data_IF_803709252390
#
_entry.id   IF_803709252390
#
_cell.length_a   1.000
_cell.length_b   1.000
_cell.length_c   1.000
_cell.angle_alpha   90.00
_cell.angle_beta   90.00
_cell.angle_gamma   90.00
#
_symmetry.space_group_name_H-M   'P 1'
#
loop_
_entity.id
_entity.type
_entity.pdbx_description
1 polymer ?
#
# COMPACT_ATOMS: atom_id res chain seq x y z
N UNK A 1 28.42 12.63 -13.05
CA UNK A 1 28.30 11.34 -12.40
C UNK A 1 26.93 11.28 -12.57
N UNK A 2 26.15 10.33 -13.30
CA UNK A 2 24.75 10.31 -13.21
C UNK A 2 24.14 9.33 -11.83
N UNK A 3 23.93 10.29 -11.43
CA UNK A 3 23.13 9.46 -9.79
C UNK A 3 22.16 8.38 -10.36
N UNK A 4 22.83 7.44 -9.88
CA UNK A 4 22.05 6.04 -10.53
C UNK A 4 20.20 6.68 -9.57
N UNK A 5 19.17 6.49 -9.79
CA UNK A 5 17.81 6.55 -9.31
C UNK A 5 17.82 5.00 -8.55
N UNK A 6 18.17 5.61 -7.04
CA UNK A 6 18.47 4.41 -6.31
C UNK A 6 16.69 4.19 -5.50
N UNK A 7 15.90 3.15 -6.37
CA UNK A 7 14.65 2.58 -5.95
C UNK A 7 15.02 2.34 -4.37
N UNK A 8 13.47 2.51 -3.77
CA UNK A 8 13.46 1.87 -2.42
C UNK A 8 13.62 0.12 -2.15
N UNK A 9 14.31 -0.21 -1.07
CA UNK A 9 14.37 -1.58 -0.99
C UNK A 9 13.38 -2.25 -0.84
N UNK A 10 13.34 -3.29 -1.37
CA UNK A 10 11.87 -4.38 -1.42
C UNK A 10 12.36 -6.00 -0.49
N UNK A 11 11.48 -5.72 0.41
CA UNK A 11 12.15 -6.81 1.23
C UNK A 11 10.63 -7.65 2.22
N UNK A 12 10.73 -8.85 2.69
CA UNK A 12 10.25 -9.39 3.31
C UNK A 12 9.56 -8.74 4.16
N UNK A 13 8.47 -9.31 5.21
CA UNK A 13 7.91 -8.66 6.33
C UNK A 13 9.16 -9.01 7.01
N UNK A 14 10.21 -9.73 7.72
CA UNK A 14 10.92 -10.53 8.19
C UNK A 14 12.12 -10.24 8.02
N UNK A 15 12.38 -9.81 6.92
CA UNK A 15 13.71 -8.99 6.82
C UNK A 15 13.23 -7.08 7.08
N UNK A 16 12.43 -7.31 7.03
CA UNK A 16 12.07 -5.30 7.30
C UNK A 16 12.20 -5.19 8.96
N UNK A 17 11.43 -6.58 9.73
CA UNK A 17 11.75 -6.61 11.33
C UNK A 17 13.21 -6.71 11.47
N UNK A 18 14.11 -7.27 11.11
CA UNK A 18 15.20 -7.67 11.22
C UNK A 18 15.99 -6.31 11.46
N UNK A 19 15.53 -5.40 10.33
CA UNK A 19 16.41 -4.16 10.34
C UNK A 19 16.09 -2.98 11.13
N UNK A 20 14.51 -2.80 11.68
CA UNK A 20 13.52 -1.67 12.49
C UNK A 20 14.39 -1.17 13.43
N UNK A 21 14.69 -2.20 14.15
CA UNK A 21 15.91 -1.29 15.44
C UNK A 21 16.95 -0.66 15.19
N UNK A 22 17.59 -0.30 14.17
CA UNK A 22 18.41 0.31 13.20
C UNK A 22 17.62 1.81 12.67
N UNK A 23 16.60 1.69 12.01
CA UNK A 23 16.02 2.94 11.61
C UNK A 23 15.50 3.34 12.57
N UNK A 24 16.29 4.86 12.40
CA UNK A 24 16.14 6.34 13.37
C UNK A 24 14.48 6.93 12.88
N UNK A 25 13.93 7.97 13.58
CA UNK A 25 12.89 8.63 13.25
C UNK A 25 11.70 7.97 13.26
N UNK A 26 10.66 8.77 13.17
CA UNK A 26 9.31 8.94 13.00
C UNK A 26 9.28 7.61 11.90
N UNK A 27 9.09 6.55 12.31
CA UNK A 27 8.38 5.67 10.58
C UNK A 27 6.79 5.93 10.70
N UNK A 28 6.38 5.96 9.63
CA UNK A 28 5.15 6.13 9.19
C UNK A 28 4.94 4.82 8.04
N UNK A 29 3.77 3.74 8.37
CA UNK A 29 3.57 3.04 7.84
C UNK A 29 2.07 3.48 6.85
N UNK A 30 2.07 2.54 5.57
CA UNK A 30 0.66 2.76 4.53
C UNK A 30 0.84 1.70 3.85
N UNK A 31 -0.28 1.29 3.43
CA UNK A 31 -0.53 -0.26 2.86
C UNK A 31 -1.15 -0.27 1.73
N UNK A 32 -1.75 -0.90 0.87
CA UNK A 32 -2.43 -1.60 -0.41
C UNK A 32 -2.17 -2.00 -1.24
N UNK A 33 -3.31 -2.55 -2.07
CA UNK A 33 -2.69 -3.72 -3.29
C UNK A 33 -2.11 -3.34 -4.10
N UNK A 34 -2.35 -1.96 -4.49
CA UNK A 34 -1.90 -0.96 -5.83
C UNK A 34 -1.99 -1.72 -6.79
N UNK A 35 -3.05 -2.14 -7.63
CA UNK A 35 -3.50 -3.18 -8.81
C UNK A 35 -4.92 -3.07 -9.20
N UNK A 36 -4.71 -1.99 -10.69
CA UNK A 36 -2.89 -1.47 -10.51
C UNK A 36 -3.55 0.00 -9.88
N UNK A 37 -1.79 0.42 -9.69
CA UNK A 37 -1.59 1.75 -9.35
C UNK A 37 -2.52 2.55 -9.89
N UNK A 38 -2.93 3.90 -9.42
CA UNK A 38 -3.27 4.99 -10.00
C UNK A 38 -3.30 6.26 -9.06
N UNK A 39 -3.37 7.65 -9.79
CA UNK A 39 -2.99 8.77 -9.31
C UNK A 39 -3.21 8.91 -7.66
N UNK A 40 -4.42 8.37 -7.32
CA UNK A 40 -5.11 8.74 -5.68
C UNK A 40 -4.39 7.79 -4.98
N UNK A 41 -3.84 6.50 -5.37
CA UNK A 41 -2.42 5.43 -4.67
C UNK A 41 -1.29 6.62 -4.42
N UNK A 42 -0.80 6.55 -5.60
CA UNK A 42 0.52 7.96 -5.44
C UNK A 42 0.35 8.89 -4.66
N UNK A 43 -0.39 9.46 -4.81
CA UNK A 43 -0.86 11.04 -3.77
C UNK A 43 -0.89 10.41 -2.22
N UNK A 44 -1.60 9.31 -2.27
CA UNK A 44 -1.57 8.71 -0.70
C UNK A 44 -0.40 8.47 -0.11
N UNK A 45 0.31 7.96 -1.00
CA UNK A 45 1.67 7.17 -1.03
C UNK A 45 2.72 8.67 -0.28
N UNK A 46 3.22 9.74 -1.64
CA UNK A 46 3.69 10.96 -1.32
C UNK A 46 3.64 11.44 -0.30
N UNK A 47 1.77 11.81 0.07
CA UNK A 47 1.42 12.77 1.06
C UNK A 47 1.77 12.06 2.76
N UNK A 48 1.75 10.87 2.62
CA UNK A 48 1.84 10.13 3.73
C UNK A 48 3.28 10.30 4.26
N UNK A 49 4.57 10.45 3.48
CA UNK A 49 5.84 11.17 4.13
C UNK A 49 6.19 12.65 4.70
N UNK A 50 4.76 13.25 4.37
CA UNK A 50 4.57 14.21 5.49
C UNK A 50 4.31 13.85 7.12
N UNK A 51 4.01 12.99 7.26
CA UNK A 51 4.13 12.57 8.62
C UNK A 51 4.72 11.69 9.80
N UNK A 52 5.80 11.33 8.98
CA UNK A 52 7.23 11.06 9.69
C UNK A 52 8.59 10.95 8.87
N UNK A 53 9.42 10.42 9.25
CA UNK A 53 11.29 10.41 8.73
C UNK A 53 11.69 9.12 7.94
N UNK A 54 10.75 8.78 7.96
CA UNK A 54 10.85 6.88 7.63
C UNK A 54 9.48 6.80 6.79
N UNK A 55 9.39 6.57 5.45
CA UNK A 55 8.00 5.98 4.98
C UNK A 55 8.28 4.22 4.48
N UNK A 56 7.65 3.50 5.33
CA UNK A 56 7.74 2.07 4.37
C UNK A 56 6.30 1.99 3.67
N UNK A 57 5.67 0.98 2.93
CA UNK A 57 4.65 0.82 2.09
C UNK A 57 4.40 -0.69 2.21
N UNK A 58 3.60 -1.10 3.30
CA UNK A 58 3.31 -2.29 2.93
C UNK A 58 2.43 -2.73 1.76
N UNK A 59 2.79 -3.61 1.05
CA UNK A 59 2.16 -4.14 -0.28
C UNK A 59 1.47 -5.72 0.00
N UNK A 60 -0.14 -5.62 -0.26
CA UNK A 60 -0.64 -6.73 0.13
C UNK A 60 -0.60 -7.64 -0.98
N UNK A 61 -0.55 -8.97 -0.72
CA UNK A 61 0.21 -10.08 -1.45
C UNK A 61 -1.12 -10.16 -2.50
N UNK A 62 -0.80 -11.36 -2.96
CA UNK A 62 -1.59 -12.00 -4.57
C UNK A 62 -3.03 -12.83 -3.77
N UNK A 63 -2.82 -13.28 -2.83
CA UNK A 63 -3.75 -14.14 -2.14
C UNK A 63 -4.86 -12.85 -1.63
N UNK A 64 -4.74 -11.95 -0.68
CA UNK A 64 -5.37 -10.69 -0.49
C UNK A 64 -6.09 -10.20 -2.00
N UNK A 65 -5.36 -9.99 -2.98
CA UNK A 65 -6.48 -9.43 -3.86
C UNK A 65 -6.79 -10.89 -4.70
N UNK A 66 -7.30 -11.96 -4.59
CA UNK A 66 -7.61 -13.15 -5.10
C UNK A 66 -8.87 -12.92 -4.20
N UNK A 67 -8.97 -12.68 -3.04
CA UNK A 67 -9.96 -12.99 -1.91
C UNK A 67 -10.92 -11.73 -2.40
N UNK A 68 -10.19 -10.35 -2.74
CA UNK A 68 -11.23 -9.22 -2.99
C UNK A 68 -11.60 -9.04 -4.31
N UNK A 69 -11.10 -9.39 -4.98
CA UNK A 69 -11.17 -9.48 -6.63
C UNK A 69 -11.46 -10.47 -8.21
N UNK A 70 -11.39 -11.66 -7.01
CA UNK A 70 -11.26 -12.81 -7.93
C UNK A 70 -9.40 -13.54 -8.28
N UNK A 71 -9.16 -12.12 -9.10
CA UNK A 71 -7.72 -12.08 -10.07
C UNK A 71 -6.69 -11.02 -9.50
N UNK A 72 -5.34 -11.07 -9.47
CA UNK A 72 -4.89 -9.63 -9.44
C UNK A 72 -4.04 -9.32 -10.96
N UNK A 73 -4.06 -8.35 -11.15
CA UNK A 73 -3.94 -7.64 -12.13
C UNK A 73 -2.60 -7.54 -12.64
N UNK A 74 -1.67 -7.31 -11.07
CA UNK A 74 -0.16 -7.73 -11.42
C UNK A 74 0.03 -8.55 -10.49
N UNK A 75 0.89 -9.40 -10.28
CA UNK A 75 1.68 -9.79 -9.23
C UNK A 75 2.28 -8.99 -8.30
N UNK A 76 2.72 -9.54 -6.98
CA UNK A 76 2.81 -8.79 -5.97
C UNK A 76 4.46 -8.43 -6.06
N UNK A 77 5.38 -8.85 -7.05
CA UNK A 77 6.78 -8.40 -7.62
C UNK A 77 6.90 -7.38 -8.21
N UNK A 78 5.52 -7.25 -8.93
CA UNK A 78 5.04 -6.28 -10.14
C UNK A 78 5.04 -5.04 -9.41
N UNK A 79 3.94 -5.23 -8.76
CA UNK A 79 3.18 -4.29 -7.67
C UNK A 79 4.41 -3.70 -6.92
N UNK A 80 5.19 -4.19 -6.43
CA UNK A 80 6.15 -3.99 -5.32
C UNK A 80 7.47 -2.78 -6.40
N UNK A 81 7.87 -3.70 -7.17
CA UNK A 81 8.44 -2.67 -8.16
C UNK A 81 8.08 -1.58 -8.24
N UNK A 82 6.80 -1.21 -9.30
CA UNK A 82 6.14 0.08 -9.33
C UNK A 82 6.17 1.32 -8.09
N UNK A 83 6.37 0.47 -6.78
CA UNK A 83 5.82 1.19 -5.54
C UNK A 83 7.12 1.85 -4.96
N UNK A 84 8.38 1.04 -5.33
CA UNK A 84 9.49 1.35 -5.13
C UNK A 84 10.20 2.37 -5.90
N UNK A 85 9.45 2.35 -6.94
CA UNK A 85 10.15 3.41 -7.62
C UNK A 85 9.14 5.27 -7.33
N UNK A 86 8.40 5.07 -6.27
CA UNK A 86 7.90 6.20 -6.62
C UNK A 86 8.34 7.38 -5.38
N UNK A 87 8.52 8.37 -5.49
CA UNK A 87 9.48 9.47 -4.36
C UNK A 87 8.93 9.66 -2.92
N UNK A 88 9.79 9.37 -2.03
CA UNK A 88 9.57 9.59 -0.70
C UNK A 88 8.94 8.28 -0.45
N UNK A 89 9.33 7.06 -1.19
CA UNK A 89 9.24 6.07 -0.28
C UNK A 89 10.72 5.60 -0.21
N UNK A 90 10.90 4.94 1.33
CA UNK A 90 12.04 4.73 1.61
C UNK A 90 12.30 3.03 1.94
N UNK A 91 11.34 2.37 2.28
CA UNK A 91 11.15 1.10 2.11
C UNK A 91 9.71 0.52 1.23
N UNK A 92 9.62 -0.91 0.77
CA UNK A 92 8.73 -1.39 0.37
C UNK A 92 9.06 -3.22 1.33
N UNK A 93 7.63 -3.20 1.65
CA UNK A 93 7.09 -4.77 2.51
C UNK A 93 6.34 -5.38 1.27
N UNK A 94 7.12 -6.47 0.54
CA UNK A 94 6.05 -7.44 0.00
C UNK A 94 5.03 -8.21 1.37
N UNK A 95 3.92 -8.20 1.32
CA UNK A 95 3.66 -9.36 2.51
C UNK A 95 2.67 -9.89 1.97
N UNK A 96 3.10 -10.95 1.59
CA UNK A 96 2.08 -12.37 1.37
C UNK A 96 2.10 -12.75 2.42
N UNK A 97 0.10 -12.95 2.67
CA UNK A 97 -0.04 -13.63 4.25
C UNK A 97 -1.35 -14.47 3.59
N UNK A 98 -1.88 -15.84 4.05
CA UNK A 98 -3.25 -16.17 3.70
C UNK A 98 -4.11 -16.14 4.59
N UNK A 99 -5.08 -16.11 4.58
CA UNK A 99 -6.34 -16.19 5.41
C UNK A 99 -6.33 -14.91 6.28
N UNK A 100 -5.98 -13.78 5.86
CA UNK A 100 -5.74 -12.57 6.30
C UNK A 100 -6.28 -11.26 5.56
N UNK A 101 -7.01 -10.75 5.60
CA UNK A 101 -7.48 -9.35 4.71
C UNK A 101 -6.86 -8.38 5.46
N UNK A 102 -6.31 -8.08 6.32
CA UNK A 102 -5.56 -6.96 6.99
C UNK A 102 -4.49 -7.01 6.80
N UNK A 103 -3.52 -6.12 7.24
CA UNK A 103 -1.88 -5.76 7.31
C UNK A 103 -2.02 -5.96 9.16
N UNK A 104 -2.84 -6.52 9.96
CA UNK A 104 -2.36 -6.24 11.29
C UNK A 104 -1.31 -6.84 11.50
N UNK A 105 -0.82 -7.70 11.15
CA UNK A 105 0.95 -8.84 11.40
C UNK A 105 1.78 -7.90 11.12
N UNK A 106 1.45 -6.73 10.03
CA UNK A 106 2.55 -6.56 9.55
C UNK A 106 2.51 -5.39 10.79
N UNK A 107 1.35 -4.78 10.89
CA UNK A 107 1.34 -3.23 12.10
C UNK A 107 2.39 -3.55 13.75
N UNK A 108 1.65 -5.10 13.86
CA UNK A 108 1.88 -5.37 15.01
C UNK A 108 3.93 -6.20 14.98
N UNK A 109 4.04 -6.28 14.08
CA UNK A 109 5.67 -6.99 14.02
C UNK A 109 6.56 -5.76 13.66
N UNK A 110 5.95 -4.38 12.61
CA UNK A 110 6.88 -3.70 12.30
C UNK A 110 6.71 -2.45 13.27
N UNK A 111 5.51 -2.36 14.43
CA UNK A 111 5.03 -0.77 15.30
C UNK A 111 5.68 0.60 14.72
N UNK A 112 5.00 0.88 13.94
CA UNK A 112 5.27 1.83 12.98
C UNK A 112 4.61 3.23 14.44
N UNK A 113 5.03 4.03 14.16
CA UNK A 113 4.47 5.47 15.11
C UNK A 113 3.32 6.15 14.31
N UNK A 114 3.23 5.72 13.37
CA UNK A 114 2.19 6.44 12.31
C UNK A 114 1.78 5.45 11.10
N UNK A 115 0.03 5.18 11.32
CA UNK A 115 -0.39 4.12 10.13
C UNK A 115 -1.23 5.16 9.41
N UNK A 116 -1.04 5.44 8.16
CA UNK A 116 -1.99 6.22 7.11
C UNK A 116 -3.08 5.23 6.62
N UNK A 117 -3.79 6.05 6.32
CA UNK A 117 -5.34 5.57 5.46
C UNK A 117 -5.41 6.78 4.23
N UNK A 118 -5.79 6.36 2.77
CA UNK A 118 -6.22 7.86 2.17
C UNK A 118 -7.99 6.93 2.03
N UNK A 119 -8.43 7.92 0.74
CA UNK A 119 -9.71 7.44 0.13
C UNK A 119 -10.91 7.61 1.24
N UNK A 120 -11.51 6.66 1.21
CA UNK A 120 -12.97 6.58 2.14
C UNK A 120 -13.00 5.89 3.65
N UNK A 121 -11.59 6.33 3.66
CA UNK A 121 -11.76 5.22 5.27
C UNK A 121 -11.03 6.35 6.00
N UNK A 122 -12.02 6.30 7.21
CA UNK A 122 -11.98 8.18 7.87
C UNK A 122 -12.19 7.51 9.10
N UNK A 123 -12.51 6.08 9.50
CA UNK A 123 -13.01 6.23 11.27
C UNK A 123 -12.48 4.47 11.31
N UNK A 124 -12.58 3.97 12.66
CA UNK A 124 -12.67 2.52 12.68
C UNK A 124 -13.61 1.92 12.79
N UNK A 125 -15.47 2.29 12.13
CA UNK A 125 -15.95 1.22 11.30
C UNK A 125 -15.02 0.95 9.72
N UNK A 126 -14.52 1.69 9.10
CA UNK A 126 -14.01 1.86 7.88
C UNK A 126 -12.32 0.88 8.15
N UNK A 127 -12.03 0.92 8.79
CA UNK A 127 -10.68 0.72 9.15
C UNK A 127 -10.40 -0.11 10.03
N UNK A 128 -10.20 -2.13 9.16
CA UNK A 128 -10.15 -2.81 10.36
C UNK A 128 -9.53 -3.30 11.15
N UNK A 129 -8.17 -2.42 10.70
CA UNK A 129 -6.60 -2.17 12.01
C UNK A 129 -7.04 -1.30 13.12
N UNK A 130 -7.90 -0.71 12.96
CA UNK A 130 -8.15 0.55 13.74
C UNK A 130 -7.87 0.22 15.17
N UNK A 131 -8.09 -1.03 15.94
CA UNK A 131 -8.28 -1.64 17.09
C UNK A 131 -6.71 -2.00 17.55
N UNK A 132 -6.38 -2.77 16.73
CA UNK A 132 -4.95 -3.19 16.56
C UNK A 132 -3.62 -1.83 16.85
N UNK A 133 -4.57 -1.01 16.11
CA UNK A 133 -3.60 0.39 15.68
C UNK A 133 -3.59 1.49 17.63
N UNK A 134 -4.68 1.05 18.26
CA UNK A 134 -4.94 1.11 19.57
C UNK A 134 -4.54 0.94 20.12
N UNK A 135 -3.75 -0.44 20.02
CA UNK A 135 -3.60 -1.73 21.55
C UNK A 135 -2.04 -1.03 21.35
N UNK A 136 -1.76 -1.10 20.13
CA UNK A 136 -0.10 -0.89 19.74
C UNK A 136 0.12 0.50 20.17
N UNK A 137 -0.61 1.48 20.37
CA UNK A 137 -0.23 2.82 20.43
C UNK A 137 0.22 3.97 19.16
N UNK A 138 -0.10 2.94 17.58
CA UNK A 138 0.20 3.48 16.76
C UNK A 138 -1.26 5.04 16.78
N UNK A 139 -0.61 5.69 15.97
CA UNK A 139 -1.58 6.77 15.48
C UNK A 139 -1.98 6.84 14.00
N UNK A 140 -3.29 6.84 13.94
CA UNK A 140 -3.98 6.52 12.69
C UNK A 140 -4.28 7.78 11.72
N UNK A 141 -3.61 8.39 10.90
CA UNK A 141 -4.02 9.15 10.34
C UNK A 141 -4.87 9.01 8.96
N UNK A 142 -5.89 9.65 8.86
CA UNK A 142 -7.11 9.37 7.83
C UNK A 142 -7.30 10.33 6.50
N UNK A 143 -7.69 10.45 5.82
CA UNK A 143 -7.85 11.50 4.33
C UNK A 143 -6.46 11.67 3.97
N UNK A 144 -5.66 10.62 4.19
CA UNK A 144 -4.39 11.23 3.35
C UNK A 144 -4.34 11.23 1.74
N UNK A 145 -3.80 11.88 1.06
CA UNK A 145 -3.41 12.14 -0.06
C UNK A 145 -5.11 13.04 -0.84
N UNK A 146 -5.08 12.78 -2.38
CA UNK A 146 -6.59 13.31 -2.80
C UNK A 146 -7.84 12.78 -2.41
N UNK A 147 -8.39 13.26 -2.39
CA UNK A 147 -10.22 12.68 -2.42
C UNK A 147 -10.13 11.56 -3.93
N UNK A 148 -11.16 10.60 -3.27
CA UNK A 148 -10.69 9.23 -4.12
C UNK A 148 -11.79 9.97 -5.38
N UNK A 149 -10.83 9.69 -6.41
CA UNK A 149 -11.48 10.29 -7.66
C UNK A 149 -11.22 9.01 -8.10
N UNK A 150 -10.57 7.67 -7.91
CA UNK A 150 -10.17 6.93 -8.88
C UNK A 150 -10.07 5.62 -8.12
N UNK A 151 -10.72 4.24 -8.78
CA UNK A 151 -10.68 3.07 -7.99
C UNK A 151 -9.74 2.01 -9.28
N UNK A 152 -9.19 1.28 -8.57
CA UNK A 152 -8.40 -0.17 -9.55
C UNK A 152 -9.44 -0.40 -10.23
N UNK A 153 -10.30 -0.99 -9.31
CA UNK A 153 -11.69 -1.63 -10.06
C UNK A 153 -12.28 -1.20 -11.33
N UNK A 154 -12.56 -0.25 -10.82
CA UNK A 154 -13.58 0.82 -11.72
C UNK A 154 -12.39 0.81 -13.45
N UNK A 155 -11.29 1.27 -13.13
CA UNK A 155 -10.03 1.43 -14.10
C UNK A 155 -10.00 -0.16 -14.83
N UNK A 156 -10.15 -0.85 -14.26
CA UNK A 156 -10.14 -2.26 -14.76
C UNK A 156 -11.49 -2.74 -15.59
N UNK A 157 -12.73 -3.11 -14.99
CA UNK A 157 -14.05 -2.83 -15.56
C UNK A 157 -13.71 -2.14 -16.72
N UNK A 158 -13.91 -0.35 -16.86
CA UNK A 158 -13.42 0.38 -17.91
C UNK A 158 -12.85 0.40 -19.15
N UNK A 159 -11.75 -0.51 -18.75
CA UNK A 159 -10.77 -1.59 -19.61
C UNK A 159 -11.45 -2.45 -20.47
N UNK A 160 -11.73 -3.11 -19.21
CA UNK A 160 -12.35 -4.25 -20.35
C UNK A 160 -13.66 -4.48 -20.89
N UNK A 161 -14.69 -3.94 -20.74
CA UNK A 161 -15.71 -2.86 -21.74
C UNK A 161 -15.23 -2.31 -22.69
N UNK A 162 -14.32 -1.40 -22.53
CA UNK A 162 -13.82 -1.27 -23.98
C UNK A 162 -13.32 -2.15 -24.59
N UNK A 163 -12.37 -2.68 -24.27
CA UNK A 163 -11.80 -3.78 -24.92
C UNK A 163 -13.04 -5.04 -25.68
N UNK A 164 -13.88 -5.36 -24.79
CA UNK A 164 -14.39 -6.11 -25.72
C UNK A 164 -15.32 -5.71 -26.65
N UNK A 165 -15.70 -4.18 -26.67
CA UNK A 165 -16.55 -3.64 -27.68
C UNK A 165 -15.84 -3.40 -29.02
N UNK A 166 -14.42 -3.61 -29.11
CA UNK A 166 -13.45 -3.83 -30.16
C UNK A 166 -13.76 -5.48 -30.90
N UNK A 167 -14.11 -6.68 -30.14
CA UNK A 167 -14.68 -7.69 -30.61
C UNK A 167 -15.75 -7.78 -30.90
N UNK A 168 -16.64 -7.43 -30.60
CA UNK A 168 -18.22 -7.95 -31.15
C UNK A 168 -18.38 -6.72 -32.29
N UNK A 169 -19.18 -7.41 -33.32
CA UNK A 169 -19.44 -6.68 -34.53
C UNK A 169 -20.74 -5.90 -33.87
N UNK A 170 -21.42 -4.52 -34.66
CA UNK A 170 -22.70 -4.22 -34.32
C UNK A 170 -23.48 -4.93 -35.21
#
# INVERSE_FOLDING_TARGET
MSERINFAPIMSLQEFVDIRPSIEGYLVLTSGGYDPIHPGHIACIVDSKNYGDVLVVVVNGDWFLSNKKGVPFMNLETRCAVVSAIRGVDYVVAFEIENDTTVIQALEAIQPEVFTKGGDRVDADTIPEWAACQEYGIEVVTGVGDSKVHSSSNILEDWYNRRLRMFMPE
#
